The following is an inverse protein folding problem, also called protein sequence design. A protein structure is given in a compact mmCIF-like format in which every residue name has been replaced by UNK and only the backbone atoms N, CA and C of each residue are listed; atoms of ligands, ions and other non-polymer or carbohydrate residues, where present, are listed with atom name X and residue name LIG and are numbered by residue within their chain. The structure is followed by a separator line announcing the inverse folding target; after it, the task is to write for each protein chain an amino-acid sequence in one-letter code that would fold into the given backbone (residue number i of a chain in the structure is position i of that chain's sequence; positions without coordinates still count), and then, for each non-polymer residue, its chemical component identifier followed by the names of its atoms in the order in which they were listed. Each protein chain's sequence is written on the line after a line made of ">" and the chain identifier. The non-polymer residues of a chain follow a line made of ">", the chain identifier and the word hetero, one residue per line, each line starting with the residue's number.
data_IF_675674793601
#
_entry.id   IF_675674793601
#
_cell.length_a   1.000
_cell.length_b   1.000
_cell.length_c   1.000
_cell.angle_alpha   90.00
_cell.angle_beta   90.00
_cell.angle_gamma   90.00
#
_symmetry.space_group_name_H-M   'P 1'
#
loop_
_entity.id
_entity.type
_entity.pdbx_description
1 polymer ?
#
# COMPACT_ATOMS: atom_id res chain seq x y z
N UNK A 1 15.68 2.83 -19.24
CA UNK A 1 15.38 4.02 -18.15
C UNK A 1 16.58 3.36 -17.08
N UNK A 2 16.49 2.31 -16.34
CA UNK A 2 17.41 1.82 -15.26
C UNK A 2 19.02 2.39 -16.20
N UNK A 3 18.75 1.56 -17.69
CA UNK A 3 20.21 1.63 -18.07
C UNK A 3 21.11 3.23 -18.34
N UNK A 4 20.22 3.90 -17.96
CA UNK A 4 20.42 5.37 -18.58
C UNK A 4 20.24 6.14 -16.79
N UNK A 5 20.77 5.19 -15.99
CA UNK A 5 20.69 5.91 -14.51
C UNK A 5 19.14 6.33 -13.65
N UNK A 6 18.41 6.57 -14.21
CA UNK A 6 16.99 6.55 -14.03
C UNK A 6 16.93 5.92 -12.30
N UNK A 7 16.33 5.92 -11.29
CA UNK A 7 15.61 5.09 -10.38
C UNK A 7 14.21 4.96 -10.89
N UNK A 8 13.27 3.74 -10.98
CA UNK A 8 11.99 3.56 -11.28
C UNK A 8 11.30 3.16 -10.38
N UNK A 9 10.27 3.93 -9.63
CA UNK A 9 9.49 3.75 -8.77
C UNK A 9 7.41 3.42 -9.65
N UNK A 10 7.27 1.84 -8.85
CA UNK A 10 6.19 1.11 -8.70
C UNK A 10 5.19 2.61 -7.95
N UNK A 11 4.14 3.06 -8.38
CA UNK A 11 2.70 3.88 -7.48
C UNK A 11 1.79 3.42 -8.00
N UNK A 12 1.08 3.34 -6.79
CA UNK A 12 -0.41 2.54 -7.13
C UNK A 12 -1.50 2.43 -6.38
N UNK A 13 -2.53 2.10 -6.18
CA UNK A 13 -3.89 1.85 -4.76
C UNK A 13 -3.82 0.50 -3.86
N UNK A 14 -2.74 -0.39 -5.09
CA UNK A 14 -2.65 -1.74 -4.67
C UNK A 14 -1.64 -1.87 -3.78
N UNK A 15 -2.26 -3.14 -2.45
CA UNK A 15 -1.55 -3.60 -1.29
C UNK A 15 -0.36 -4.64 -2.37
N UNK A 16 0.81 -4.83 -1.47
CA UNK A 16 1.90 -5.84 -1.70
C UNK A 16 1.31 -7.35 -2.21
N UNK A 17 0.30 -7.89 -1.77
CA UNK A 17 -0.18 -9.12 -2.11
C UNK A 17 -1.06 -8.76 -3.56
N UNK A 18 -1.38 -7.77 -3.42
CA UNK A 18 -1.60 -7.52 -4.97
C UNK A 18 -1.01 -7.68 -5.74
N UNK A 19 0.07 -6.72 -6.03
CA UNK A 19 1.12 -6.56 -7.15
C UNK A 19 1.95 -7.93 -7.14
N UNK A 20 2.12 -8.71 -5.96
CA UNK A 20 2.71 -9.88 -6.45
C UNK A 20 2.40 -10.93 -6.76
N UNK A 21 0.73 -11.05 -6.98
CA UNK A 21 0.27 -11.63 -7.52
C UNK A 21 -0.61 -11.60 -9.48
N UNK A 22 0.47 -10.45 -9.46
CA UNK A 22 -0.23 -10.12 -11.31
C UNK A 22 1.16 -10.83 -11.84
N UNK A 23 0.40 -12.09 -13.09
CA UNK A 23 1.33 -12.80 -13.45
C UNK A 23 2.07 -12.42 -14.46
N UNK A 24 1.93 -11.00 -15.37
CA UNK A 24 2.55 -9.86 -16.54
C UNK A 24 3.98 -9.28 -15.51
N UNK A 25 3.45 -8.92 -14.33
CA UNK A 25 4.67 -7.49 -13.93
C UNK A 25 5.68 -8.27 -13.60
N UNK A 26 6.87 -8.13 -13.67
CA UNK A 26 8.17 -7.62 -13.25
C UNK A 26 8.31 -7.19 -12.11
N UNK A 27 7.89 -7.36 -10.79
CA UNK A 27 8.06 -6.71 -9.70
C UNK A 27 9.28 -6.38 -9.70
N UNK A 28 10.53 -7.23 -10.15
CA UNK A 28 11.78 -7.25 -9.54
C UNK A 28 12.82 -5.71 -10.34
N UNK A 29 12.10 -5.58 -11.49
CA UNK A 29 12.58 -4.15 -12.10
C UNK A 29 12.53 -3.30 -11.37
N UNK A 30 12.18 -2.93 -10.07
CA UNK A 30 11.70 -1.86 -9.45
C UNK A 30 12.46 -1.26 -8.60
N UNK A 31 13.01 -0.29 -8.31
CA UNK A 31 13.92 0.28 -7.55
C UNK A 31 13.11 0.58 -5.35
N UNK A 32 12.16 1.29 -6.30
CA UNK A 32 10.87 1.18 -4.26
C UNK A 32 9.64 1.44 -5.05
N UNK A 33 8.68 0.63 -4.44
CA UNK A 33 7.33 1.16 -4.66
C UNK A 33 6.33 1.67 -3.39
N UNK A 34 5.38 2.56 -4.08
CA UNK A 34 4.61 3.33 -3.32
C UNK A 34 2.62 2.80 -3.56
N UNK A 35 2.90 2.37 -2.66
CA UNK A 35 1.63 1.45 -2.57
C UNK A 35 -0.03 1.83 -1.31
N UNK A 36 -0.75 1.30 -1.86
CA UNK A 36 -1.88 1.67 -0.97
C UNK A 36 -1.90 3.88 -1.16
N UNK A 37 -2.01 4.08 -2.43
CA UNK A 37 -1.81 5.34 -2.38
C UNK A 37 -0.97 6.11 -1.86
N UNK A 38 0.10 5.65 -1.47
CA UNK A 38 1.32 6.29 -1.31
C UNK A 38 1.08 6.63 0.33
N UNK A 39 -0.11 5.25 1.51
CA UNK A 39 0.30 5.13 2.64
C UNK A 39 1.19 3.82 2.87
N UNK A 40 1.71 3.31 1.99
CA UNK A 40 2.22 2.79 2.16
C UNK A 40 3.70 2.47 1.24
N UNK A 41 4.96 2.56 1.72
CA UNK A 41 6.48 2.80 0.82
C UNK A 41 7.46 1.49 1.45
N UNK A 42 7.61 1.07 -0.02
CA UNK A 42 8.70 -0.26 0.23
C UNK A 42 9.84 -0.21 -0.35
N UNK A 43 11.20 -0.47 -0.41
CA UNK A 43 12.25 -0.94 -0.90
C UNK A 43 12.36 -1.77 -2.37
N UNK A 44 13.52 -1.89 -2.73
CA UNK A 44 13.53 -2.83 -3.57
C UNK A 44 13.75 -4.40 -3.24
N UNK A 45 13.81 -4.18 -2.03
CA UNK A 45 13.29 -6.03 -1.19
C UNK A 45 12.22 -6.29 -0.85
N UNK A 46 11.41 -5.18 -1.01
CA UNK A 46 9.80 -5.17 -0.99
C UNK A 46 10.00 -5.08 1.11
N UNK A 47 10.52 -4.45 1.14
CA UNK A 47 10.67 -4.06 3.06
C UNK A 47 10.18 -3.21 2.85
N UNK A 48 9.14 -2.93 4.17
CA UNK A 48 8.53 -1.58 4.11
C UNK A 48 9.37 -0.25 4.66
N UNK A 49 9.85 0.65 4.09
CA UNK A 49 10.67 1.80 4.89
C UNK A 49 9.63 2.86 5.34
N UNK A 50 8.09 2.91 5.13
CA UNK A 50 7.71 3.89 5.77
C UNK A 50 6.17 3.41 5.63
N UNK A 51 5.24 3.19 6.72
CA UNK A 51 3.68 3.51 6.30
C UNK A 51 3.13 4.64 6.79
N UNK A 52 2.15 4.88 7.10
CA UNK A 52 1.10 6.25 7.44
C UNK A 52 -0.08 5.21 7.45
N UNK A 53 -0.11 4.95 8.75
CA UNK A 53 -1.11 4.03 9.27
C UNK A 53 -2.79 5.05 9.61
N UNK A 54 -3.87 5.09 9.73
CA UNK A 54 -4.89 5.73 9.80
C UNK A 54 -4.48 5.76 11.22
N UNK A 55 -4.84 6.71 12.49
CA UNK A 55 -4.92 6.67 13.83
C UNK A 55 -6.17 6.22 14.17
N UNK A 56 -5.82 5.18 15.45
CA UNK A 56 -6.82 4.54 15.87
C UNK A 56 -8.36 5.40 15.99
N UNK A 57 -8.18 6.83 16.44
CA UNK A 57 -9.22 8.33 16.93
C UNK A 57 -10.37 8.37 15.62
N UNK A 58 -9.53 8.10 14.34
CA UNK A 58 -9.99 8.77 13.41
C UNK A 58 -10.83 7.30 12.43
N UNK A 59 -10.46 6.27 12.78
CA UNK A 59 -10.93 4.73 12.88
C UNK A 59 -12.13 4.65 13.26
N UNK A 60 -11.80 5.23 14.80
CA UNK A 60 -13.34 5.02 15.71
C UNK A 60 -14.38 6.06 15.31
N UNK A 61 -13.70 7.35 14.97
CA UNK A 61 -15.15 7.94 14.21
C UNK A 61 -15.95 7.40 13.17
N UNK A 62 -14.89 7.26 12.10
CA UNK A 62 -15.40 6.71 10.93
C UNK A 62 -16.38 5.22 11.34
N UNK A 63 -15.96 4.61 12.15
CA UNK A 63 -16.83 3.52 12.62
C UNK A 63 -18.02 3.74 13.02
N UNK A 64 -18.07 4.99 14.19
CA UNK A 64 -19.14 5.48 15.11
C UNK A 64 -20.57 6.09 13.71
N UNK A 65 -19.81 6.76 12.80
CA UNK A 65 -20.26 7.77 11.79
C UNK A 65 -21.30 6.20 10.61
N UNK A 66 -20.34 5.58 10.61
CA UNK A 66 -20.50 4.13 9.25
C UNK A 66 -21.67 3.67 10.23
N UNK A 67 -21.50 2.98 11.46
CA UNK A 67 -22.69 2.69 12.55
C UNK A 67 -24.01 3.02 12.48
N UNK A 68 -23.65 4.34 12.36
CA UNK A 68 -25.14 5.29 12.99
C UNK A 68 -25.97 5.83 11.13
N UNK A 69 -24.98 5.46 10.63
CA UNK A 69 -25.61 5.41 8.93
C UNK A 69 -25.97 4.25 8.17
N UNK A 70 -25.54 3.02 8.77
CA UNK A 70 -25.67 1.67 8.37
C UNK A 70 -25.25 1.22 7.16
N UNK A 71 -23.76 1.88 7.73
CA UNK A 71 -23.17 1.81 5.98
C UNK A 71 -21.75 0.48 6.28
N UNK A 72 -21.32 -0.61 5.39
CA UNK A 72 -20.71 -1.50 5.74
C UNK A 72 -18.81 -0.77 5.20
N UNK A 73 -18.10 -1.22 6.82
CA UNK A 73 -16.63 -0.90 6.39
C UNK A 73 -16.33 -2.03 6.10
N UNK A 74 -14.96 -2.00 5.23
CA UNK A 74 -13.85 -2.98 5.15
C UNK A 74 -12.91 -2.44 5.69
N UNK A 75 -11.77 -3.46 6.56
CA UNK A 75 -10.49 -2.93 7.12
C UNK A 75 -9.29 -4.03 5.80
N UNK A 76 -8.88 -3.22 5.30
CA UNK A 76 -7.76 -3.82 4.44
C UNK A 76 -6.10 -4.05 5.38
N UNK A 77 -5.85 -4.52 6.09
CA UNK A 77 -4.83 -4.72 6.74
C UNK A 77 -3.99 -5.62 6.06
N UNK A 78 -2.51 -5.11 5.94
CA UNK A 78 -1.36 -5.45 5.71
C UNK A 78 -1.07 -6.20 7.14
N UNK A 79 -1.41 -7.65 6.90
CA UNK A 79 -0.76 -8.11 8.51
C UNK A 79 0.56 -8.26 8.82
N UNK A 80 1.29 -7.45 9.51
CA UNK A 80 2.60 -7.62 10.28
C UNK A 80 4.05 -8.16 9.55
N UNK A 81 4.79 -8.25 10.17
CA UNK A 81 5.85 -9.58 9.81
C UNK A 81 5.71 -10.55 10.83
#
# INVERSE_FOLDING_TARGET
>A
MRKNGYKVALATGRDINSIRGIKDLDISIFDAYVLNNGAAIYDNTLRCIKDFPFLREDVEKILEYCNNNNMSLIFDTVEGP
#
